data_IF_057795144857
#
_entry.id   IF_057795144857
#
_cell.length_a   1.000
_cell.length_b   1.000
_cell.length_c   1.000
_cell.angle_alpha   90.00
_cell.angle_beta   90.00
_cell.angle_gamma   90.00
#
_symmetry.space_group_name_H-M   'P 1'
#
loop_
_entity.id
_entity.type
_entity.pdbx_description
1 polymer ?
#
# COMPACT_ATOMS: atom_id res chain seq x y z
N UNK A 1 4.54 -7.48 3.67
CA UNK A 1 5.24 -5.58 3.77
C UNK A 1 4.41 -5.46 1.99
N UNK A 2 4.14 -3.80 2.29
CA UNK A 2 4.23 -3.51 0.98
C UNK A 2 4.66 -2.36 0.61
N UNK A 3 5.56 -2.53 -0.85
CA UNK A 3 5.74 -0.97 -1.11
C UNK A 3 5.78 -1.51 -2.86
N UNK A 4 5.97 0.10 -3.45
CA UNK A 4 5.12 0.15 -5.10
C UNK A 4 6.30 -0.60 -5.89
N UNK A 5 6.62 -0.59 -7.69
CA UNK A 5 7.31 -1.69 -8.34
C UNK A 5 8.71 -0.42 -7.93
N UNK A 6 8.50 0.66 -7.52
CA UNK A 6 10.04 1.62 -7.05
C UNK A 6 10.19 1.46 -5.60
N UNK A 7 9.51 1.00 -4.97
CA UNK A 7 9.92 1.19 -3.62
C UNK A 7 9.43 1.89 -2.90
N UNK A 8 8.53 3.01 -3.66
CA UNK A 8 7.83 4.55 -2.81
C UNK A 8 6.50 4.24 -2.57
N UNK A 9 6.10 4.95 -1.64
CA UNK A 9 4.14 4.96 -1.22
C UNK A 9 3.67 3.85 -2.48
N UNK A 10 2.64 3.23 -2.60
CA UNK A 10 1.86 2.16 -2.64
C UNK A 10 1.05 4.13 -3.78
N UNK A 11 0.88 3.31 -5.24
CA UNK A 11 0.26 4.25 -5.85
C UNK A 11 1.33 5.36 -6.93
N UNK A 12 2.72 5.01 -6.38
CA UNK A 12 3.64 5.67 -7.13
C UNK A 12 4.58 5.09 -8.33
N UNK A 13 4.29 3.64 -8.23
CA UNK A 13 4.86 2.64 -9.08
C UNK A 13 3.87 2.07 -10.21
N UNK A 14 3.97 1.04 -10.33
CA UNK A 14 2.99 0.81 -11.59
C UNK A 14 2.36 -1.13 -11.17
N UNK A 15 2.81 -1.49 -9.83
CA UNK A 15 1.81 -2.43 -8.79
C UNK A 15 0.22 -2.19 -8.55
N UNK A 16 -0.77 -3.52 -9.55
CA UNK A 16 -1.78 -3.64 -9.45
C UNK A 16 -1.99 -3.90 -7.88
N UNK A 17 -2.22 -3.21 -7.25
CA UNK A 17 -2.31 -3.55 -5.56
C UNK A 17 -4.16 -3.81 -5.87
N UNK A 18 -5.02 -3.40 -6.25
CA UNK A 18 -6.24 -3.40 -6.82
C UNK A 18 -6.58 -5.14 -6.79
N UNK A 19 -6.18 -5.71 -7.30
CA UNK A 19 -5.82 -6.88 -7.56
C UNK A 19 -5.49 -8.12 -6.24
N UNK A 20 -4.01 -7.71 -6.03
CA UNK A 20 -3.58 -7.71 -4.75
C UNK A 20 -4.89 -7.74 -3.35
N UNK A 21 -4.98 -6.84 -3.15
CA UNK A 21 -6.08 -6.85 -1.87
C UNK A 21 -7.82 -7.20 -2.15
N UNK A 22 -8.12 -7.71 -3.27
CA UNK A 22 -9.12 -8.42 -3.73
C UNK A 22 -8.52 -10.67 -3.25
N UNK A 23 -7.42 -10.66 -3.84
CA UNK A 23 -6.94 -11.99 -3.27
C UNK A 23 -6.58 -11.78 -1.72
N UNK A 24 -6.46 -10.86 -1.35
CA UNK A 24 -6.26 -11.03 -0.06
C UNK A 24 -7.70 -10.92 1.03
N UNK A 25 -8.58 -10.66 0.68
CA UNK A 25 -10.10 -10.08 0.82
C UNK A 25 -10.73 -12.03 0.44
N UNK A 26 -10.52 -12.43 -0.58
CA UNK A 26 -11.04 -13.87 -0.99
C UNK A 26 -10.35 -14.80 -0.31
N UNK A 27 -9.26 -14.94 0.51
CA UNK A 27 -8.75 -15.97 1.16
C UNK A 27 -9.34 -15.58 2.65
N UNK A 28 -9.99 -14.15 3.06
CA UNK A 28 -10.48 -13.88 4.52
C UNK A 28 -8.92 -13.30 5.24
N UNK A 29 -8.16 -12.70 5.05
CA UNK A 29 -6.81 -12.23 5.54
C UNK A 29 -7.07 -11.17 6.51
N UNK A 30 -7.06 -11.87 7.73
CA UNK A 30 -7.17 -10.87 8.23
C UNK A 30 -5.57 -10.13 9.34
N UNK A 31 -4.57 -10.31 8.93
CA UNK A 31 -3.39 -10.17 9.37
C UNK A 31 -3.34 -8.49 9.17
N UNK A 32 -2.16 -7.68 9.25
CA UNK A 32 -1.56 -7.12 8.84
C UNK A 32 -1.20 -6.47 7.48
N UNK A 33 -1.15 -5.75 7.08
CA UNK A 33 -0.14 -4.79 5.65
C UNK A 33 0.61 -3.76 6.16
N UNK A 34 1.72 -3.80 6.41
CA UNK A 34 2.48 -2.79 6.54
C UNK A 34 3.84 -2.51 5.42
N UNK A 35 3.56 -1.36 5.74
CA UNK A 35 4.85 -0.57 4.63
C UNK A 35 5.79 -0.74 4.71
N UNK A 36 7.05 -1.09 4.29
CA UNK A 36 8.16 -1.02 3.62
C UNK A 36 8.94 -0.34 2.77
N UNK A 37 8.60 1.44 2.89
CA UNK A 37 9.08 1.77 1.71
C UNK A 37 10.51 2.84 1.70
N UNK A 38 10.43 3.07 0.36
CA UNK A 38 11.79 4.63 0.67
C UNK A 38 11.18 5.72 1.10
N UNK A 39 11.81 6.24 2.11
CA UNK A 39 10.94 7.85 2.78
C UNK A 39 10.90 8.96 1.54
N UNK A 40 10.49 8.36 0.07
CA UNK A 40 10.17 9.80 -0.72
C UNK A 40 9.06 9.90 -0.58
N UNK A 41 9.52 11.87 -1.16
CA UNK A 41 10.47 12.70 -0.84
C UNK A 41 10.58 13.06 -0.03
N UNK A 42 10.03 12.70 1.59
CA UNK A 42 10.55 12.51 2.65
C UNK A 42 9.78 11.48 3.51
N UNK A 43 9.83 11.87 4.62
CA UNK A 43 9.46 10.93 5.80
C UNK A 43 7.69 11.43 6.13
N UNK A 44 7.39 12.49 6.17
CA UNK A 44 6.11 12.78 6.35
C UNK A 44 5.04 12.83 5.10
N UNK A 45 5.49 13.22 3.94
CA UNK A 45 4.70 12.72 2.36
C UNK A 45 5.04 11.02 2.33
N UNK A 46 5.78 10.59 2.72
CA UNK A 46 5.74 8.86 2.39
C UNK A 46 4.81 8.44 3.19
N UNK A 47 4.83 8.50 4.53
CA UNK A 47 3.70 8.05 5.09
C UNK A 47 1.68 8.85 4.95
N UNK A 48 2.13 9.75 4.63
CA UNK A 48 0.65 10.48 4.22
C UNK A 48 0.25 9.77 3.22
N UNK A 49 0.97 9.38 2.16
CA UNK A 49 0.52 9.14 0.92
C UNK A 49 0.43 7.28 1.15
N UNK A 50 1.08 6.83 1.73
CA UNK A 50 0.97 5.32 2.40
C UNK A 50 -0.65 5.51 2.52
N UNK A 51 -0.98 5.79 3.67
CA UNK A 51 -1.98 5.82 4.69
C UNK A 51 -3.22 6.41 3.39
N UNK A 52 -2.54 7.72 2.36
CA UNK A 52 -4.05 7.68 1.96
C UNK A 52 -4.40 6.55 1.06
N UNK A 53 -3.28 5.82 0.41
CA UNK A 53 -3.70 4.91 -0.71
C UNK A 53 -4.40 3.98 0.18
N UNK A 54 -3.68 3.14 1.24
CA UNK A 54 -4.11 2.48 2.26
C UNK A 54 -5.72 2.03 2.77
N UNK A 55 -6.01 3.56 3.11
CA UNK A 55 -7.46 3.94 3.25
C UNK A 55 -8.31 3.81 2.02
N UNK A 56 -8.39 3.90 1.16
CA UNK A 56 -9.17 3.96 -0.30
C UNK A 56 -9.06 2.14 -0.42
N UNK A 57 -8.33 1.29 -0.05
CA UNK A 57 -8.43 -0.09 -0.54
C UNK A 57 -9.29 -0.91 0.91
N UNK A 58 -8.82 -0.02 2.41
CA UNK A 58 -9.65 -0.85 3.43
C UNK A 58 -11.65 -0.67 3.60
N UNK A 59 -11.72 0.39 3.29
CA UNK A 59 -12.89 1.08 3.07
C UNK A 59 -13.99 0.55 2.27
N UNK A 60 -14.00 -0.41 2.53
CA UNK A 60 -15.31 -1.41 2.03
C UNK A 60 -15.71 -2.04 2.57
#
# INVERSE_FOLDING_TARGET
HIADSNRWAPGFGHIDFESIFRALRDINYQGFVSAEILQKPNFPEAVKQTIDYLNKQVRL
#
